data_IF_329342192582
#
_entry.id   IF_329342192582
#
_cell.length_a   1.000
_cell.length_b   1.000
_cell.length_c   1.000
_cell.angle_alpha   90.00
_cell.angle_beta   90.00
_cell.angle_gamma   90.00
#
_symmetry.space_group_name_H-M   'P 1'
#
loop_
_entity.id
_entity.type
_entity.pdbx_description
1 polymer ?
#
# COMPACT_ATOMS: atom_id res chain seq x y z
N UNK A 1 42.18 -23.38 -12.53
CA UNK A 1 42.43 -22.34 -12.59
C UNK A 1 40.85 -21.90 -12.68
N UNK A 2 40.01 -21.63 -11.56
CA UNK A 2 38.69 -20.93 -11.87
C UNK A 2 38.95 -19.57 -11.55
N UNK A 3 37.79 -18.96 -12.95
CA UNK A 3 37.67 -17.82 -13.03
C UNK A 3 36.04 -17.20 -12.39
N UNK A 4 36.70 -16.42 -11.24
CA UNK A 4 35.67 -15.65 -10.03
C UNK A 4 35.29 -14.58 -10.69
N UNK A 5 33.96 -14.27 -10.56
CA UNK A 5 33.14 -13.38 -11.31
C UNK A 5 31.54 -13.09 -10.46
N UNK A 6 31.61 -12.73 -9.04
CA UNK A 6 30.63 -12.66 -8.16
C UNK A 6 30.31 -10.42 -8.73
N UNK A 7 29.19 -10.63 -9.70
CA UNK A 7 28.41 -9.14 -9.21
C UNK A 7 27.88 -9.37 -8.40
N UNK A 8 28.46 -7.84 -7.49
CA UNK A 8 27.26 -7.57 -6.36
C UNK A 8 27.14 -5.86 -6.52
N UNK A 9 25.80 -5.84 -7.13
CA UNK A 9 25.57 -4.49 -7.20
C UNK A 9 24.78 -3.53 -6.34
N UNK A 10 25.51 -2.84 -5.49
CA UNK A 10 25.25 -2.01 -4.25
C UNK A 10 23.86 -1.68 -4.39
N UNK A 11 23.63 -1.97 -2.98
CA UNK A 11 22.32 -0.91 -2.14
C UNK A 11 22.82 0.55 -1.53
N UNK A 12 21.50 1.34 -2.10
CA UNK A 12 21.53 2.81 -1.67
C UNK A 12 20.67 2.79 -0.93
N UNK A 13 20.68 2.70 0.15
CA UNK A 13 19.56 3.20 1.12
C UNK A 13 19.28 4.38 1.44
N UNK A 14 18.33 5.10 0.75
CA UNK A 14 17.84 6.66 0.77
C UNK A 14 17.87 7.19 2.42
N UNK A 15 18.13 7.86 2.98
CA UNK A 15 17.50 8.51 3.89
C UNK A 15 16.62 9.87 4.21
N UNK A 16 16.13 10.14 5.06
CA UNK A 16 14.72 11.22 4.67
C UNK A 16 15.59 12.32 5.53
N UNK A 17 15.36 13.50 4.32
CA UNK A 17 15.76 14.75 4.92
C UNK A 17 14.32 15.53 6.00
N UNK A 18 14.94 15.35 7.00
CA UNK A 18 13.88 16.26 8.23
C UNK A 18 13.93 17.58 8.04
N UNK A 19 13.05 18.43 8.07
CA UNK A 19 12.81 19.93 8.13
C UNK A 19 11.96 20.32 9.01
N UNK A 20 12.60 20.82 10.14
CA UNK A 20 11.85 20.71 11.54
C UNK A 20 11.56 22.28 11.24
N UNK A 21 10.19 22.72 11.09
CA UNK A 21 9.53 24.12 11.28
C UNK A 21 9.63 24.01 13.02
N UNK A 22 10.30 24.59 13.33
CA UNK A 22 10.08 24.95 14.88
C UNK A 22 9.79 26.62 15.10
N UNK A 23 8.63 26.93 15.73
CA UNK A 23 8.21 28.66 16.24
C UNK A 23 9.27 28.80 17.08
N UNK A 24 9.38 29.95 16.42
CA UNK A 24 10.14 31.28 17.51
C UNK A 24 9.55 32.33 17.63
N UNK A 25 9.20 32.12 19.14
CA UNK A 25 8.45 33.25 19.78
C UNK A 25 10.33 33.40 20.60
N UNK A 26 10.59 34.61 19.94
CA UNK A 26 10.99 35.66 21.31
C UNK A 26 11.37 37.40 21.52
N UNK A 27 11.18 37.71 22.09
CA UNK A 27 10.87 39.41 22.72
C UNK A 27 12.08 39.19 23.11
N UNK A 28 12.76 40.87 23.13
CA UNK A 28 13.75 41.58 23.97
C UNK A 28 13.63 42.40 24.82
N UNK A 29 13.21 42.74 25.71
CA UNK A 29 13.01 43.29 26.81
C UNK A 29 14.12 44.68 27.10
N UNK A 30 13.93 45.93 26.65
CA UNK A 30 15.02 46.90 27.68
C UNK A 30 14.78 48.16 26.52
N UNK A 31 14.64 49.61 27.33
CA UNK A 31 15.37 50.38 28.23
C UNK A 31 14.27 52.12 27.95
N UNK A 32 14.25 52.49 29.74
CA UNK A 32 14.22 53.90 29.66
C UNK A 32 12.73 54.37 30.48
N UNK A 33 12.85 54.43 32.00
CA UNK A 33 12.54 55.73 32.24
C UNK A 33 13.13 57.08 32.24
N UNK A 34 12.88 58.31 32.72
CA UNK A 34 12.35 59.41 33.73
C UNK A 34 11.05 59.39 33.23
N UNK A 35 10.08 60.05 33.92
CA UNK A 35 10.63 61.08 35.58
C UNK A 35 9.35 61.10 35.82
N UNK A 36 9.25 61.59 37.35
CA UNK A 36 8.23 61.87 38.43
C UNK A 36 7.49 63.11 37.69
N UNK A 37 5.91 62.91 37.92
CA UNK A 37 5.01 64.09 38.43
C UNK A 37 3.62 63.33 39.53
N UNK A 38 3.19 64.73 40.33
CA UNK A 38 2.71 64.49 41.10
C UNK A 38 1.10 64.82 41.08
N UNK A 39 0.25 63.57 41.75
CA UNK A 39 -1.30 63.70 42.53
C UNK A 39 -2.13 65.00 42.10
N UNK A 40 -3.32 64.81 41.81
CA UNK A 40 -4.01 64.42 43.17
C UNK A 40 -5.65 63.96 42.46
N UNK A 41 -5.97 62.92 43.18
CA UNK A 41 -7.28 62.13 43.29
C UNK A 41 -8.45 63.48 43.51
N UNK A 42 -9.24 63.14 42.38
CA UNK A 42 -10.78 63.60 42.60
C UNK A 42 -11.53 62.62 42.99
N UNK A 43 -12.51 62.12 43.91
CA UNK A 43 -13.64 61.31 44.36
C UNK A 43 -14.59 62.59 43.78
N UNK A 44 -15.50 61.36 42.84
CA UNK A 44 -16.92 61.81 42.82
C UNK A 44 -17.98 60.51 42.41
N UNK A 45 -18.91 60.21 43.21
CA UNK A 45 -19.35 59.32 43.37
C UNK A 45 -20.81 59.44 42.16
N UNK A 46 -20.93 57.81 41.97
CA UNK A 46 -22.45 57.60 41.90
C UNK A 46 -23.13 58.20 40.29
N UNK A 47 -23.93 57.40 39.49
CA UNK A 47 -24.92 57.18 39.10
C UNK A 47 -25.73 55.68 38.52
N UNK A 48 -26.36 54.76 39.16
CA UNK A 48 -27.10 53.86 38.94
C UNK A 48 -27.69 53.86 37.59
N UNK A 49 -26.84 52.87 36.82
CA UNK A 49 -28.05 52.39 35.50
C UNK A 49 -27.27 51.16 34.98
N UNK A 50 -27.41 50.44 35.38
CA UNK A 50 -27.11 49.15 35.27
C UNK A 50 -28.35 48.15 34.40
N UNK A 51 -27.85 48.29 33.15
CA UNK A 51 -28.94 47.34 32.25
C UNK A 51 -29.11 46.11 32.31
N UNK A 52 -30.46 45.37 32.25
CA UNK A 52 -31.15 44.19 32.00
C UNK A 52 -29.11 43.32 31.67
N UNK A 53 -29.20 42.25 32.38
CA UNK A 53 -28.51 40.74 31.64
C UNK A 53 -28.46 40.64 30.43
N UNK A 54 -27.66 40.69 29.70
CA UNK A 54 -27.98 40.38 28.36
C UNK A 54 -28.19 39.03 28.07
N UNK A 55 -29.31 39.07 27.72
CA UNK A 55 -30.06 37.69 26.90
C UNK A 55 -28.92 37.06 25.65
N UNK A 56 -28.40 38.21 24.92
CA UNK A 56 -27.33 38.14 23.64
C UNK A 56 -26.36 37.23 24.19
N UNK A 57 -25.94 37.14 24.91
CA UNK A 57 -24.55 36.44 25.47
C UNK A 57 -24.76 35.03 25.49
N UNK A 58 -26.06 34.56 26.28
CA UNK A 58 -26.06 33.05 26.17
C UNK A 58 -26.31 32.21 24.52
N UNK A 59 -27.03 33.29 23.88
CA UNK A 59 -27.44 33.31 22.45
C UNK A 59 -25.89 33.09 21.41
N UNK A 60 -25.05 33.58 21.92
CA UNK A 60 -23.81 33.78 21.67
C UNK A 60 -22.97 32.64 21.19
N UNK A 61 -23.16 32.24 22.61
CA UNK A 61 -22.14 30.74 23.47
C UNK A 61 -23.15 29.79 23.17
N UNK A 62 -24.16 29.75 22.38
CA UNK A 62 -24.75 28.71 21.95
C UNK A 62 -24.60 28.27 20.27
N UNK A 63 -24.56 29.76 19.69
CA UNK A 63 -24.36 30.01 18.39
C UNK A 63 -22.94 29.22 18.34
N UNK A 64 -21.76 29.62 19.08
CA UNK A 64 -20.04 29.19 19.15
C UNK A 64 -19.97 27.79 18.93
N UNK A 65 -21.03 27.50 19.96
CA UNK A 65 -20.97 25.81 20.48
C UNK A 65 -21.67 25.07 19.23
N UNK A 66 -22.43 25.37 18.40
CA UNK A 66 -22.63 24.78 17.16
C UNK A 66 -21.61 25.18 16.27
N UNK A 67 -21.08 25.79 15.90
CA UNK A 67 -20.14 26.47 14.99
C UNK A 67 -18.70 25.10 15.13
N UNK A 68 -18.05 25.46 16.81
CA UNK A 68 -17.29 23.82 16.96
C UNK A 68 -18.08 22.63 16.47
N UNK A 69 -18.90 22.26 16.76
CA UNK A 69 -19.37 21.46 16.72
C UNK A 69 -19.23 21.04 15.00
N UNK A 70 -19.61 21.64 14.45
CA UNK A 70 -20.33 21.67 12.90
C UNK A 70 -18.44 21.44 12.25
N UNK A 71 -17.55 22.33 12.77
CA UNK A 71 -16.10 21.92 12.29
C UNK A 71 -15.88 20.59 12.56
N UNK A 72 -16.61 20.09 14.05
CA UNK A 72 -15.51 19.07 14.14
C UNK A 72 -16.18 17.77 13.76
N UNK A 73 -17.36 17.91 13.14
CA UNK A 73 -18.57 16.87 12.21
C UNK A 73 -17.81 16.88 10.35
N UNK A 74 -17.34 17.84 10.19
CA UNK A 74 -17.21 18.10 9.47
C UNK A 74 -15.41 17.38 9.03
N UNK A 75 -14.68 17.72 10.29
CA UNK A 75 -13.58 16.47 10.22
C UNK A 75 -13.66 15.40 10.52
N UNK A 76 -14.52 14.76 11.19
CA UNK A 76 -14.64 13.08 11.06
C UNK A 76 -15.59 13.06 9.87
N UNK A 77 -16.45 13.60 9.48
CA UNK A 77 -16.97 12.97 8.18
C UNK A 77 -15.67 12.81 6.94
N UNK A 78 -15.36 14.02 7.01
CA UNK A 78 -13.60 14.00 5.63
C UNK A 78 -12.84 12.72 6.19
N UNK A 79 -12.57 12.41 6.98
CA UNK A 79 -11.91 11.37 7.93
C UNK A 79 -12.51 10.23 7.41
N UNK A 80 -13.46 10.03 8.18
CA UNK A 80 -14.38 8.70 7.63
C UNK A 80 -14.79 8.60 6.38
N UNK A 81 -14.60 9.34 5.49
CA UNK A 81 -14.80 9.16 3.90
C UNK A 81 -13.76 9.28 3.14
N UNK A 82 -12.50 9.23 3.86
CA UNK A 82 -11.72 9.53 3.52
C UNK A 82 -10.74 7.95 3.46
N UNK A 83 -10.87 7.21 5.29
CA UNK A 83 -10.78 5.80 5.49
C UNK A 83 -11.64 4.91 4.60
N UNK A 84 -12.74 5.19 4.33
CA UNK A 84 -13.76 4.37 3.39
C UNK A 84 -13.39 4.42 1.67
N UNK A 85 -13.06 5.62 1.33
CA UNK A 85 -12.80 5.71 -0.03
C UNK A 85 -11.17 4.61 -0.25
N UNK A 86 -10.18 4.63 0.71
CA UNK A 86 -8.90 3.77 0.92
C UNK A 86 -9.31 2.20 0.97
N UNK A 87 -10.12 1.85 1.91
CA UNK A 87 -10.87 0.61 2.36
C UNK A 87 -11.21 0.09 0.92
N UNK A 88 -12.32 0.70 0.09
CA UNK A 88 -12.81 -0.04 -1.04
C UNK A 88 -11.83 0.10 -2.51
N UNK A 89 -10.55 0.83 -2.02
CA UNK A 89 -9.65 1.25 -3.02
C UNK A 89 -8.93 -0.17 -3.13
N UNK A 90 -8.77 -0.53 -1.77
CA UNK A 90 -7.44 -2.14 -1.09
C UNK A 90 -8.76 -3.53 -1.52
N UNK A 91 -9.97 -3.18 -1.64
CA UNK A 91 -10.62 -4.23 -1.69
C UNK A 91 -10.82 -4.59 -3.22
N UNK A 92 -11.14 -3.91 -3.89
CA UNK A 92 -10.67 -3.69 -5.39
C UNK A 92 -9.41 -3.99 -6.06
N UNK A 93 -8.35 -3.87 -5.46
CA UNK A 93 -6.97 -3.85 -5.93
C UNK A 93 -6.80 -5.89 -5.67
N UNK A 94 -7.22 -5.76 -4.45
CA UNK A 94 -7.33 -7.48 -3.78
C UNK A 94 -7.88 -8.41 -5.07
N UNK A 95 -9.56 -7.43 -5.29
CA UNK A 95 -9.91 -9.06 -6.54
C UNK A 95 -9.60 -8.63 -7.45
N UNK A 96 -8.81 -7.41 -7.72
CA UNK A 96 -7.83 -7.34 -9.42
C UNK A 96 -6.61 -8.36 -9.60
N UNK A 97 -6.09 -8.74 -7.85
CA UNK A 97 -4.74 -9.60 -7.70
C UNK A 97 -5.37 -10.97 -8.16
N UNK A 98 -6.39 -11.29 -7.47
CA UNK A 98 -7.30 -12.38 -7.55
C UNK A 98 -7.64 -13.11 -8.84
N UNK A 99 -8.58 -12.14 -9.73
CA UNK A 99 -8.69 -12.47 -11.01
C UNK A 99 -7.38 -13.04 -11.81
N UNK A 100 -6.19 -11.88 -11.57
CA UNK A 100 -4.75 -11.84 -12.53
C UNK A 100 -4.53 -13.21 -11.95
N UNK A 101 -4.19 -13.45 -10.71
CA UNK A 101 -3.71 -15.06 -9.89
C UNK A 101 -4.57 -16.40 -11.00
N UNK A 102 -6.07 -16.00 -11.01
CA UNK A 102 -6.85 -16.93 -11.42
C UNK A 102 -6.46 -17.51 -12.49
N UNK A 103 -6.65 -16.24 -13.80
CA UNK A 103 -6.23 -16.23 -14.90
C UNK A 103 -5.12 -16.86 -15.25
N UNK A 104 -4.18 -16.36 -14.59
CA UNK A 104 -2.76 -17.23 -15.15
C UNK A 104 -2.27 -18.33 -14.64
N UNK A 105 -3.10 -18.94 -13.30
CA UNK A 105 -3.19 -20.28 -12.68
C UNK A 105 -3.96 -21.52 -14.20
N UNK A 106 -5.12 -21.02 -14.47
CA UNK A 106 -5.92 -21.37 -15.34
C UNK A 106 -4.93 -21.49 -16.77
N UNK A 107 -4.05 -20.31 -16.98
CA UNK A 107 -3.08 -20.41 -18.44
C UNK A 107 -1.86 -21.84 -18.31
N UNK A 108 -1.29 -21.66 -16.91
CA UNK A 108 -0.58 -22.70 -16.48
C UNK A 108 -0.87 -23.73 -16.63
N UNK A 109 -2.10 -24.39 -16.28
CA UNK A 109 -2.64 -25.46 -16.19
C UNK A 109 -3.03 -26.19 -17.57
N UNK A 110 -3.30 -25.51 -18.15
CA UNK A 110 -4.15 -25.37 -20.01
C UNK A 110 -2.71 -25.70 -20.93
N UNK A 111 -1.58 -25.07 -20.85
CA UNK A 111 -0.28 -25.26 -21.04
C UNK A 111 0.10 -26.33 -20.65
N UNK A 112 0.11 -26.77 -19.16
CA UNK A 112 0.69 -28.51 -18.62
C UNK A 112 -0.16 -29.40 -19.50
N UNK A 113 -1.37 -29.44 -19.99
CA UNK A 113 -2.03 -30.29 -20.06
C UNK A 113 -1.74 -30.65 -21.63
N UNK A 114 -1.59 -29.34 -22.32
CA UNK A 114 -0.85 -29.29 -23.77
C UNK A 114 0.16 -30.06 -23.80
N UNK A 115 1.43 -29.45 -22.95
CA UNK A 115 2.57 -30.38 -22.98
C UNK A 115 2.49 -32.40 -23.01
N UNK A 116 1.67 -32.63 -21.52
CA UNK A 116 1.48 -33.39 -21.74
C UNK A 116 0.93 -34.77 -22.88
N UNK A 117 -0.50 -33.90 -23.65
CA UNK A 117 -0.68 -34.47 -24.44
C UNK A 117 0.37 -34.43 -25.73
N UNK A 118 0.96 -33.49 -26.04
CA UNK A 118 1.94 -33.70 -26.57
C UNK A 118 3.37 -34.82 -26.50
N UNK A 119 4.09 -34.60 -25.43
CA UNK A 119 4.67 -35.84 -24.82
C UNK A 119 4.03 -37.00 -25.08
N UNK A 120 2.65 -37.42 -25.14
CA UNK A 120 1.99 -38.56 -25.08
C UNK A 120 2.24 -39.25 -26.69
N UNK A 121 1.44 -37.96 -27.54
CA UNK A 121 1.53 -38.42 -29.03
C UNK A 121 3.10 -38.85 -29.25
N UNK A 122 4.04 -38.01 -29.01
CA UNK A 122 5.35 -38.32 -29.20
C UNK A 122 6.08 -39.81 -28.68
N UNK A 123 5.64 -40.31 -27.86
CA UNK A 123 5.96 -41.58 -27.27
C UNK A 123 5.41 -42.13 -27.82
N UNK A 124 3.90 -42.19 -27.97
CA UNK A 124 3.36 -43.29 -28.90
C UNK A 124 3.71 -43.42 -30.17
N UNK A 125 4.13 -42.14 -31.05
CA UNK A 125 4.72 -42.13 -32.51
C UNK A 125 6.22 -42.68 -32.49
N UNK A 126 7.07 -42.45 -31.65
CA UNK A 126 7.97 -43.29 -30.96
C UNK A 126 7.82 -44.99 -30.76
N UNK A 127 7.13 -45.65 -29.93
CA UNK A 127 7.04 -46.61 -30.13
C UNK A 127 6.39 -47.39 -30.68
N UNK A 128 5.59 -46.70 -32.14
CA UNK A 128 4.87 -47.58 -33.06
C UNK A 128 6.19 -47.70 -34.38
N UNK A 129 6.92 -46.53 -34.51
CA UNK A 129 8.41 -46.37 -35.40
C UNK A 129 9.43 -47.17 -34.79
N UNK A 130 9.50 -47.43 -33.57
CA UNK A 130 10.70 -48.69 -33.08
C UNK A 130 9.94 -49.95 -33.04
N UNK A 131 8.92 -49.70 -33.02
CA UNK A 131 8.26 -51.21 -33.17
C UNK A 131 8.50 -51.90 -34.97
N UNK A 132 7.91 -50.37 -35.82
CA UNK A 132 7.82 -50.57 -37.03
C UNK A 132 9.61 -50.99 -37.36
N UNK A 133 10.51 -50.20 -36.63
CA UNK A 133 11.92 -50.25 -37.07
C UNK A 133 12.51 -51.83 -36.52
N UNK A 134 12.00 -52.20 -35.48
CA UNK A 134 12.93 -53.33 -34.51
C UNK A 134 12.25 -54.71 -35.13
N UNK A 135 11.03 -54.72 -35.11
CA UNK A 135 10.12 -56.24 -35.29
C UNK A 135 9.87 -56.47 -36.97
N UNK A 136 9.77 -55.40 -37.66
CA UNK A 136 9.63 -55.60 -39.31
C UNK A 136 10.41 -55.52 -40.07
N UNK A 137 11.52 -54.44 -39.81
CA UNK A 137 13.09 -54.12 -40.87
C UNK A 137 14.09 -54.85 -40.32
N UNK A 138 13.80 -54.92 -39.28
CA UNK A 138 15.46 -55.86 -37.98
C UNK A 138 15.16 -57.06 -37.34
N UNK A 139 14.53 -58.16 -37.25
CA UNK A 139 14.01 -58.78 -36.68
C UNK A 139 14.99 -59.48 -35.99
N UNK A 140 16.03 -60.13 -36.64
CA UNK A 140 17.54 -60.27 -35.63
C UNK A 140 18.30 -59.45 -35.27
N UNK A 141 17.99 -58.79 -34.97
CA UNK A 141 19.07 -57.30 -34.17
C UNK A 141 17.96 -57.10 -32.75
N UNK A 142 17.21 -57.19 -33.10
CA UNK A 142 16.14 -56.96 -31.69
C UNK A 142 16.48 -57.81 -30.66
N UNK A 143 16.58 -58.89 -30.87
CA UNK A 143 16.66 -60.15 -29.92
C UNK A 143 17.53 -60.05 -28.70
N UNK A 144 18.26 -59.54 -28.77
CA UNK A 144 19.26 -58.82 -27.22
C UNK A 144 19.50 -57.78 -27.43
N UNK A 145 20.04 -56.60 -28.24
CA UNK A 145 20.39 -55.78 -28.23
C UNK A 145 19.99 -54.25 -28.29
N UNK A 146 18.77 -54.51 -28.19
CA UNK A 146 17.98 -52.95 -28.66
C UNK A 146 17.95 -52.61 -27.29
N UNK A 147 18.46 -50.89 -27.02
CA UNK A 147 18.82 -49.93 -25.82
C UNK A 147 17.80 -49.61 -25.73
N UNK A 148 16.16 -49.42 -26.28
CA UNK A 148 15.48 -48.68 -25.63
C UNK A 148 14.76 -49.67 -24.28
N UNK A 149 14.95 -48.79 -23.77
CA UNK A 149 14.34 -48.69 -22.01
C UNK A 149 12.94 -47.87 -21.99
N UNK A 150 11.77 -48.18 -22.00
CA UNK A 150 10.76 -47.62 -21.34
C UNK A 150 10.48 -46.40 -20.67
N UNK A 151 10.44 -45.52 -20.63
CA UNK A 151 10.66 -43.90 -19.63
C UNK A 151 9.49 -44.90 -18.37
N UNK A 152 9.74 -44.80 -17.64
CA UNK A 152 9.03 -45.09 -16.50
C UNK A 152 7.90 -43.37 -16.14
N UNK A 153 7.32 -43.30 -16.20
CA UNK A 153 6.06 -42.48 -15.85
C UNK A 153 5.89 -42.29 -14.52
N UNK A 154 5.58 -41.24 -14.28
CA UNK A 154 5.66 -40.91 -12.93
C UNK A 154 4.07 -41.27 -12.61
N UNK A 155 3.66 -41.26 -11.20
CA UNK A 155 2.34 -41.37 -10.73
C UNK A 155 1.46 -40.32 -10.71
#
# INVERSE_FOLDING_TARGET
>A
MPLNGSSTFGSKHSSPLQSNGVLHVSDPHKQRSPTREDVPQRAFQDQAKESPPCDGALRQHDVSRIHEKDIENMAKDNFQDQMKRELSYREEMVQQLHIVRDTLCSELDQERKARYAIQQKLKEAHDALHHFSCKMLTPRHCTGACTFKPPLLPP
#
